data_IF_223248129882
#
_entry.id   IF_223248129882
#
_cell.length_a   1.000
_cell.length_b   1.000
_cell.length_c   1.000
_cell.angle_alpha   90.00
_cell.angle_beta   90.00
_cell.angle_gamma   90.00
#
_symmetry.space_group_name_H-M   'P 1'
#
loop_
_entity.id
_entity.type
_entity.pdbx_description
1 polymer ?
#
# COMPACT_ATOMS: atom_id res chain seq x y z
N UNK A 1 -4.06 4.47 55.82
CA UNK A 1 -2.86 3.67 55.30
C UNK A 1 -2.77 4.01 53.70
N UNK A 2 -1.56 5.08 53.45
CA UNK A 2 -1.09 5.16 52.36
C UNK A 2 -0.22 4.17 51.43
N UNK A 3 -0.36 4.57 49.97
CA UNK A 3 0.82 4.33 49.02
C UNK A 3 -0.33 3.27 48.04
N UNK A 4 -0.22 3.08 46.72
CA UNK A 4 0.50 4.18 46.08
C UNK A 4 0.01 3.78 44.44
N UNK A 5 -0.11 5.25 43.53
CA UNK A 5 -0.21 5.46 42.65
C UNK A 5 1.16 4.97 41.61
N UNK A 6 1.25 3.91 40.96
CA UNK A 6 2.55 3.98 40.07
C UNK A 6 2.16 4.08 38.95
N UNK A 7 2.58 5.11 38.60
CA UNK A 7 2.66 5.88 37.20
C UNK A 7 3.63 4.92 35.90
N UNK A 8 3.17 4.48 35.01
CA UNK A 8 3.73 3.52 33.70
C UNK A 8 4.17 4.60 32.96
N UNK A 9 5.56 4.77 32.78
CA UNK A 9 6.87 5.51 32.19
C UNK A 9 6.30 4.95 30.94
N UNK A 10 5.75 5.89 29.79
CA UNK A 10 6.33 5.50 28.12
C UNK A 10 7.71 5.06 28.07
N UNK A 11 7.91 3.74 27.58
CA UNK A 11 9.53 3.80 26.96
C UNK A 11 9.45 4.04 25.69
N UNK A 12 10.42 4.92 25.61
CA UNK A 12 10.79 6.02 24.36
C UNK A 12 10.95 4.37 23.71
N UNK A 13 10.57 3.90 22.09
CA UNK A 13 11.08 2.62 21.84
C UNK A 13 11.92 3.54 21.14
N UNK A 14 13.79 2.67 21.05
CA UNK A 14 14.77 3.25 19.93
C UNK A 14 14.54 2.34 19.27
N UNK A 15 14.21 2.56 17.99
CA UNK A 15 14.38 2.01 16.77
C UNK A 15 16.08 1.40 16.06
N UNK A 16 16.12 0.31 16.48
CA UNK A 16 17.90 -0.22 15.82
C UNK A 16 17.72 -0.61 14.42
N UNK A 17 17.64 0.50 13.50
CA UNK A 17 18.24 0.40 12.54
C UNK A 17 19.05 -0.47 11.90
N UNK A 18 18.90 -1.65 11.23
CA UNK A 18 20.08 -2.18 10.72
C UNK A 18 20.77 -1.76 9.49
N UNK A 19 21.69 -1.28 9.52
CA UNK A 19 22.58 -0.34 8.66
C UNK A 19 22.73 -0.96 7.77
N UNK A 20 22.09 -0.84 6.38
CA UNK A 20 23.00 -1.72 5.14
C UNK A 20 24.00 -0.83 4.45
N UNK A 21 25.16 -0.96 4.68
CA UNK A 21 26.55 -0.29 4.38
C UNK A 21 26.47 -1.00 2.31
N UNK A 22 25.80 -0.05 1.58
CA UNK A 22 25.77 -0.17 0.18
C UNK A 22 26.90 0.65 -0.33
N UNK A 23 27.69 -0.19 -0.69
CA UNK A 23 29.40 0.14 -1.01
C UNK A 23 28.51 0.03 -2.62
N UNK A 24 28.51 1.16 -3.53
CA UNK A 24 28.42 1.56 -4.71
C UNK A 24 29.48 1.87 -5.38
N UNK A 25 29.93 0.73 -6.02
CA UNK A 25 31.86 0.75 -7.02
C UNK A 25 31.16 0.38 -8.49
N UNK A 26 31.23 1.40 -9.36
CA UNK A 26 30.94 1.15 -10.44
C UNK A 26 30.71 2.76 -11.38
N UNK A 27 31.78 2.92 -11.86
CA UNK A 27 31.97 4.10 -12.93
C UNK A 27 30.86 4.83 -13.33
N UNK A 28 30.23 5.81 -12.90
CA UNK A 28 29.77 7.19 -13.52
C UNK A 28 30.42 8.28 -12.06
N UNK A 29 31.19 8.81 -12.38
CA UNK A 29 31.86 9.99 -11.03
C UNK A 29 30.59 11.37 -10.46
N UNK A 30 30.34 10.70 -9.78
CA UNK A 30 29.25 11.17 -9.14
C UNK A 30 28.70 10.53 -7.47
N UNK A 31 29.68 9.85 -6.97
CA UNK A 31 29.64 9.54 -5.50
C UNK A 31 29.28 10.83 -4.88
N UNK A 32 28.26 10.88 -3.76
CA UNK A 32 28.19 11.56 -2.51
C UNK A 32 29.40 11.97 -1.96
N UNK A 33 30.36 13.05 -1.63
CA UNK A 33 31.32 12.68 -0.98
C UNK A 33 31.40 11.82 0.65
N UNK A 34 32.46 11.70 1.13
CA UNK A 34 32.09 10.67 2.30
C UNK A 34 31.26 11.81 3.22
N UNK A 35 31.58 13.28 3.38
CA UNK A 35 30.81 14.19 4.23
C UNK A 35 29.38 14.20 4.11
N UNK A 36 28.81 14.78 2.98
CA UNK A 36 27.69 14.68 2.26
C UNK A 36 26.91 13.43 2.52
N UNK A 37 27.70 12.06 2.56
CA UNK A 37 26.76 11.08 2.90
C UNK A 37 26.13 10.63 4.35
N UNK A 38 27.36 11.31 5.36
CA UNK A 38 27.50 11.19 6.77
C UNK A 38 26.07 12.53 7.19
N UNK A 39 26.50 13.33 6.71
CA UNK A 39 24.99 14.79 6.46
C UNK A 39 23.58 14.02 6.38
N UNK A 40 23.14 14.01 5.16
CA UNK A 40 21.76 13.36 4.91
C UNK A 40 21.32 12.49 5.88
N UNK A 41 22.59 11.14 6.05
CA UNK A 41 22.01 10.01 6.65
C UNK A 41 21.55 10.57 8.09
N UNK A 42 22.47 11.23 8.56
CA UNK A 42 22.01 11.80 10.31
C UNK A 42 20.94 12.82 9.72
N UNK A 43 20.36 13.87 9.27
CA UNK A 43 18.94 14.44 9.05
C UNK A 43 17.89 13.55 8.65
N UNK A 44 18.05 12.12 7.83
CA UNK A 44 16.84 11.47 8.11
C UNK A 44 16.82 10.48 8.99
N UNK A 45 17.41 10.39 10.17
CA UNK A 45 17.27 9.57 11.52
C UNK A 45 16.79 10.65 12.36
N UNK A 46 17.12 11.89 12.33
CA UNK A 46 16.31 12.84 13.02
C UNK A 46 14.74 13.12 12.72
N UNK A 47 14.40 12.87 11.08
CA UNK A 47 13.18 13.35 11.01
C UNK A 47 12.34 12.06 11.55
N UNK A 48 11.40 13.06 12.16
CA UNK A 48 10.42 11.98 12.32
C UNK A 48 8.46 12.05 11.30
N UNK A 49 8.47 11.05 11.26
CA UNK A 49 7.14 10.92 10.10
C UNK A 49 7.65 11.24 8.72
N UNK A 50 8.17 10.45 8.30
CA UNK A 50 8.25 10.22 7.13
C UNK A 50 7.00 9.46 5.99
N UNK A 51 6.69 10.14 4.98
CA UNK A 51 5.79 9.67 3.89
C UNK A 51 5.81 7.92 3.40
N UNK A 52 7.19 8.01 3.31
CA UNK A 52 7.42 6.34 3.10
C UNK A 52 8.60 5.80 4.00
N UNK A 53 8.81 4.53 3.72
CA UNK A 53 9.55 3.68 4.66
C UNK A 53 11.05 4.31 4.50
N UNK A 54 11.72 4.51 6.01
CA UNK A 54 13.04 4.46 5.47
C UNK A 54 13.99 4.64 4.06
N UNK A 55 13.89 3.10 3.86
CA UNK A 55 14.23 2.56 2.50
C UNK A 55 14.34 3.13 1.56
N UNK A 56 12.65 3.79 1.24
CA UNK A 56 12.16 4.13 0.01
C UNK A 56 12.83 5.64 0.46
N UNK A 57 12.60 6.63 1.03
CA UNK A 57 12.72 7.67 0.82
C UNK A 57 14.92 7.33 0.40
N UNK A 58 15.24 6.93 0.96
CA UNK A 58 16.93 6.60 0.60
C UNK A 58 16.78 6.52 -0.43
N UNK A 59 16.08 5.64 -1.09
CA UNK A 59 16.39 5.09 -2.65
C UNK A 59 15.57 6.06 -3.93
N UNK A 60 14.56 6.77 -3.20
CA UNK A 60 14.60 8.18 -4.26
C UNK A 60 14.79 9.16 -3.93
N UNK A 61 15.61 8.99 -2.70
CA UNK A 61 16.63 10.61 -2.35
C UNK A 61 18.02 10.18 -3.63
N UNK A 62 18.16 9.29 -4.07
CA UNK A 62 19.34 8.63 -4.01
C UNK A 62 19.28 8.86 -5.73
N UNK A 63 18.09 8.06 -6.26
CA UNK A 63 17.81 8.55 -7.72
C UNK A 63 17.35 10.10 -7.99
N UNK A 64 16.47 10.63 -7.27
CA UNK A 64 16.65 12.23 -7.88
C UNK A 64 17.74 13.02 -7.56
N UNK A 65 18.88 12.66 -6.97
CA UNK A 65 19.84 13.22 -7.06
C UNK A 65 20.73 12.59 -8.37
N UNK A 66 20.19 11.71 -9.02
CA UNK A 66 20.80 11.65 -10.24
C UNK A 66 20.13 11.81 -11.41
N UNK A 67 19.15 11.79 -11.16
CA UNK A 67 18.15 12.68 -12.49
C UNK A 67 18.41 14.42 -12.54
N UNK A 68 18.70 14.89 -11.71
CA UNK A 68 19.12 16.34 -11.13
C UNK A 68 20.74 16.94 -11.77
N UNK A 69 21.47 15.52 -11.61
CA UNK A 69 22.57 15.36 -12.19
C UNK A 69 23.37 16.35 -10.98
N UNK A 70 22.73 16.73 -9.77
CA UNK A 70 23.63 17.48 -8.76
C UNK A 70 22.49 16.87 -7.44
N UNK A 71 23.47 17.48 -5.97
CA UNK A 71 22.77 16.21 -4.66
C UNK A 71 22.49 17.40 -4.47
N UNK A 72 20.89 17.55 -4.07
CA UNK A 72 20.61 18.54 -3.07
C UNK A 72 20.28 18.33 -1.95
N UNK A 73 20.54 19.21 -1.28
CA UNK A 73 20.07 19.52 0.35
C UNK A 73 18.94 18.27 0.61
N UNK A 74 19.13 17.31 1.71
CA UNK A 74 18.41 16.42 1.79
C UNK A 74 16.88 16.60 2.25
N UNK A 75 16.48 18.35 2.76
CA UNK A 75 15.48 18.87 3.12
C UNK A 75 14.47 18.95 2.17
N UNK A 76 15.29 19.45 0.98
CA UNK A 76 14.82 20.35 -0.72
C UNK A 76 14.07 18.75 -1.14
N UNK A 77 14.95 17.87 -1.25
CA UNK A 77 14.80 16.35 -1.95
C UNK A 77 13.80 15.85 -0.94
N UNK A 78 13.77 15.87 0.75
CA UNK A 78 12.29 15.66 0.95
C UNK A 78 11.22 15.98 0.54
N UNK A 79 10.65 17.50 0.31
CA UNK A 79 9.98 17.85 -0.03
C UNK A 79 9.74 18.28 -1.69
N UNK A 80 10.51 17.28 -2.11
CA UNK A 80 10.11 16.81 -3.93
C UNK A 80 9.56 15.06 -3.58
N UNK A 81 9.80 14.29 -2.62
CA UNK A 81 10.11 13.21 -2.45
C UNK A 81 8.24 13.31 -1.84
N UNK A 82 8.30 13.84 -0.88
CA UNK A 82 6.39 14.32 -0.24
C UNK A 82 5.67 14.48 -1.13
N UNK A 83 5.71 15.05 -2.28
CA UNK A 83 4.86 15.73 -3.44
C UNK A 83 4.60 14.07 -4.32
N UNK A 84 5.53 13.10 -4.20
CA UNK A 84 4.93 11.99 -5.46
C UNK A 84 3.80 11.55 -4.74
N UNK A 85 3.45 11.28 -5.63
CA UNK A 85 2.03 9.83 -5.45
C UNK A 85 2.78 8.71 -4.85
N UNK A 86 2.35 7.85 -4.97
CA UNK A 86 2.42 6.36 -4.48
C UNK A 86 3.00 5.58 -5.82
N UNK A 87 2.45 6.13 -6.59
CA UNK A 87 2.30 5.56 -8.27
C UNK A 87 3.78 5.87 -8.72
N UNK A 88 4.24 7.43 -8.68
CA UNK A 88 5.53 7.55 -8.52
C UNK A 88 6.68 7.65 -7.97
N UNK A 89 6.23 7.19 -6.69
CA UNK A 89 7.22 6.88 -5.56
C UNK A 89 8.01 5.84 -6.38
N UNK A 90 7.09 4.14 -6.64
CA UNK A 90 7.04 3.37 -7.27
C UNK A 90 7.67 3.17 -8.09
N UNK A 91 7.44 3.81 -9.59
CA UNK A 91 8.07 4.01 -10.61
C UNK A 91 9.31 4.83 -10.35
N UNK A 92 9.88 5.59 -9.38
CA UNK A 92 10.98 6.17 -9.46
C UNK A 92 11.93 5.14 -9.07
N UNK A 93 11.65 4.55 -7.40
CA UNK A 93 12.49 3.34 -6.97
C UNK A 93 12.80 2.47 -7.47
N UNK A 94 11.34 1.61 -8.35
CA UNK A 94 12.16 0.54 -9.79
C UNK A 94 13.23 0.94 -10.28
N UNK A 95 13.39 2.03 -10.95
CA UNK A 95 14.22 2.57 -11.70
C UNK A 95 15.88 2.79 -11.41
N UNK A 96 15.86 2.87 -9.76
CA UNK A 96 17.09 3.30 -8.66
C UNK A 96 17.68 1.78 -9.52
N UNK A 97 16.69 0.77 -9.87
CA UNK A 97 17.79 -0.76 -9.61
C UNK A 97 18.38 -1.07 -11.38
N UNK A 98 18.43 -0.14 -12.05
CA UNK A 98 18.70 0.34 -13.24
C UNK A 98 18.46 -1.24 -14.39
N UNK A 99 17.10 -1.59 -14.60
CA UNK A 99 16.32 -2.84 -15.27
C UNK A 99 17.11 -4.30 -14.52
N UNK A 100 17.82 -4.08 -13.41
CA UNK A 100 17.77 -5.70 -12.67
C UNK A 100 16.62 -5.60 -11.72
N UNK A 101 15.64 -5.54 -11.78
CA UNK A 101 14.87 -5.65 -10.28
C UNK A 101 14.43 -6.92 -10.40
N UNK A 102 14.74 -7.89 -9.03
CA UNK A 102 14.38 -9.10 -9.00
C UNK A 102 12.62 -9.39 -8.01
N UNK A 103 12.32 -10.16 -8.34
CA UNK A 103 10.06 -10.28 -7.95
C UNK A 103 10.51 -9.83 -6.39
N UNK A 104 11.81 -10.26 -5.92
CA UNK A 104 11.68 -9.66 -4.56
C UNK A 104 12.05 -8.56 -4.18
N UNK A 105 12.59 -7.83 -5.40
CA UNK A 105 12.90 -6.50 -4.82
C UNK A 105 11.85 -5.76 -5.23
N UNK A 106 10.39 -6.47 -6.09
CA UNK A 106 9.58 -6.08 -6.42
C UNK A 106 8.30 -5.55 -4.70
N UNK A 107 8.31 -6.91 -4.08
CA UNK A 107 7.56 -7.08 -3.47
C UNK A 107 7.77 -5.85 -1.93
N UNK A 108 9.72 -5.66 -2.12
CA UNK A 108 9.84 -4.49 -0.68
C UNK A 108 9.47 -3.45 -1.32
N UNK A 109 10.11 -2.99 -2.80
CA UNK A 109 9.20 -1.73 -3.12
C UNK A 109 7.42 -1.79 -2.59
N UNK A 110 7.00 -2.41 -2.64
CA UNK A 110 5.62 -2.17 -2.40
C UNK A 110 5.28 -2.35 -0.95
N UNK A 111 6.05 -3.13 -0.26
CA UNK A 111 5.92 -2.61 1.10
C UNK A 111 6.81 -1.01 1.60
N UNK A 112 7.82 -0.89 1.11
CA UNK A 112 8.17 0.41 1.23
C UNK A 112 7.58 1.76 0.98
N UNK A 113 6.68 1.20 -0.23
CA UNK A 113 6.05 3.00 -0.58
C UNK A 113 4.59 2.37 -0.37
N UNK A 114 4.00 1.37 -0.22
CA UNK A 114 2.03 1.43 0.48
C UNK A 114 2.60 0.63 1.44
N UNK A 115 3.03 0.49 2.22
CA UNK A 115 2.93 -0.50 3.08
C UNK A 115 1.93 -2.11 3.44
N UNK A 116 1.87 -2.32 1.94
CA UNK A 116 1.64 -3.63 1.90
C UNK A 116 2.44 -4.93 1.72
N UNK A 117 2.22 -5.82 2.66
CA UNK A 117 3.10 -6.80 2.35
C UNK A 117 2.48 -8.49 2.04
N UNK A 118 3.29 -8.03 0.32
CA UNK A 118 2.35 -9.50 -0.18
C UNK A 118 3.02 -10.64 -0.15
N UNK A 119 3.87 -10.80 0.68
CA UNK A 119 3.83 -12.19 1.11
C UNK A 119 3.47 -12.62 2.06
N UNK A 120 2.90 -11.28 2.94
CA UNK A 120 1.91 -12.24 4.14
C UNK A 120 0.36 -12.58 3.40
N UNK A 121 -0.07 -11.77 2.36
CA UNK A 121 -1.08 -11.88 1.67
C UNK A 121 -1.31 -13.29 0.95
N UNK A 122 0.49 -13.89 0.63
CA UNK A 122 0.42 -15.34 -0.06
C UNK A 122 -0.46 -16.07 0.67
N UNK A 123 0.72 -15.97 2.22
CA UNK A 123 0.98 -17.06 2.94
C UNK A 123 -0.70 -17.23 3.59
N UNK A 124 -1.34 -15.88 3.51
CA UNK A 124 -2.51 -16.07 4.26
C UNK A 124 -3.77 -16.45 3.21
N UNK A 125 -3.46 -16.75 2.25
CA UNK A 125 -4.18 -17.03 1.22
C UNK A 125 -4.82 -15.98 0.64
N UNK A 126 -4.81 -14.57 1.26
CA UNK A 126 -5.88 -13.19 1.17
C UNK A 126 -5.80 -13.27 -0.50
N UNK A 127 -6.68 -12.03 -0.51
CA UNK A 127 -6.45 -11.37 -1.94
C UNK A 127 -7.27 -11.55 -3.43
N UNK A 128 -7.07 -12.16 -3.94
CA UNK A 128 -7.56 -12.94 -4.99
C UNK A 128 -7.38 -14.16 -4.97
N UNK A 129 -8.77 -15.11 -5.38
CA UNK A 129 -8.31 -16.29 -5.25
C UNK A 129 -7.76 -16.81 -6.25
N UNK A 130 -6.83 -18.18 -5.92
CA UNK A 130 -5.74 -18.66 -7.15
C UNK A 130 -6.91 -19.44 -8.04
N UNK A 131 -7.75 -19.65 -7.80
CA UNK A 131 -9.04 -20.54 -8.58
C UNK A 131 -9.93 -19.45 -9.57
N UNK A 132 -9.41 -18.02 -9.47
CA UNK A 132 -10.08 -17.07 -10.68
C UNK A 132 -8.77 -16.60 -11.35
N UNK A 133 -7.73 -17.10 -11.19
CA UNK A 133 -6.92 -16.65 -12.27
C UNK A 133 -7.08 -16.43 -13.66
N UNK A 134 -7.07 -15.67 -14.39
CA UNK A 134 -7.37 -15.33 -16.26
C UNK A 134 -6.34 -16.19 -17.09
N UNK A 135 -6.95 -17.16 -17.93
CA UNK A 135 -6.31 -17.39 -18.96
C UNK A 135 -4.55 -17.37 -19.16
N UNK A 136 -4.67 -15.76 -19.13
CA UNK A 136 -3.82 -14.61 -19.32
C UNK A 136 -2.67 -15.27 -18.39
N UNK A 137 -2.59 -15.25 -17.10
CA UNK A 137 -1.79 -15.29 -15.93
C UNK A 137 -1.66 -16.33 -16.23
N UNK A 138 -2.38 -17.93 -16.61
CA UNK A 138 -2.28 -19.05 -16.02
C UNK A 138 -0.83 -19.35 -17.16
N UNK A 139 -1.76 -18.69 -18.38
CA UNK A 139 -0.83 -18.64 -19.94
C UNK A 139 0.80 -18.09 -19.65
N UNK A 140 0.68 -16.79 -18.87
CA UNK A 140 2.28 -16.61 -18.68
C UNK A 140 3.05 -17.84 -17.78
N UNK A 141 2.40 -17.84 -16.66
CA UNK A 141 3.15 -19.33 -15.77
C UNK A 141 3.46 -20.31 -16.47
N UNK A 142 2.65 -20.74 -17.37
CA UNK A 142 3.23 -21.80 -18.10
C UNK A 142 4.23 -21.95 -18.93
N UNK A 143 4.52 -20.78 -19.63
CA UNK A 143 5.40 -20.23 -20.70
C UNK A 143 6.70 -20.25 -19.87
N UNK A 144 6.73 -19.71 -18.69
CA UNK A 144 8.07 -19.70 -17.28
C UNK A 144 8.43 -21.19 -17.18
N UNK A 145 7.59 -22.23 -17.48
CA UNK A 145 7.89 -23.69 -17.06
C UNK A 145 8.06 -24.53 -18.06
N UNK A 146 9.51 -25.37 -17.90
CA UNK A 146 10.23 -26.37 -18.73
C UNK A 146 9.07 -27.27 -19.26
N UNK A 147 7.98 -27.65 -18.23
CA UNK A 147 7.01 -28.87 -18.35
C UNK A 147 5.71 -28.53 -18.63
N UNK A 148 5.03 -29.63 -18.99
CA UNK A 148 3.40 -29.05 -19.39
C UNK A 148 3.07 -29.38 -17.91
N UNK A 149 2.84 -28.57 -17.59
CA UNK A 149 1.85 -28.17 -16.09
C UNK A 149 0.27 -27.53 -15.99
N UNK A 150 -0.64 -28.85 -15.76
CA UNK A 150 -1.90 -28.10 -15.89
C UNK A 150 -2.20 -27.02 -14.88
N UNK A 151 -3.35 -26.08 -14.97
CA UNK A 151 -3.91 -25.17 -14.38
C UNK A 151 -3.94 -25.10 -13.16
N UNK A 152 -4.61 -26.68 -12.66
CA UNK A 152 -4.68 -27.12 -11.20
C UNK A 152 -3.71 -26.80 -10.56
N UNK A 153 -2.79 -27.51 -11.04
CA UNK A 153 -1.08 -27.60 -10.15
C UNK A 153 -0.90 -25.97 -10.26
N UNK A 154 -0.91 -24.71 -11.00
CA UNK A 154 -0.57 -23.54 -11.17
C UNK A 154 -1.53 -23.08 -9.98
N UNK A 155 -3.04 -22.86 -10.01
CA UNK A 155 -3.35 -23.02 -8.48
C UNK A 155 -3.46 -23.12 -7.24
N UNK A 156 -2.70 -23.95 -7.59
CA UNK A 156 -2.24 -24.81 -6.13
C UNK A 156 -0.33 -23.90 -5.55
N UNK A 157 -0.31 -23.61 -6.55
CA UNK A 157 1.07 -22.66 -6.28
C UNK A 157 0.74 -21.20 -4.92
N UNK A 158 1.54 -21.00 -4.33
CA UNK A 158 1.81 -19.79 -3.82
C UNK A 158 1.45 -18.43 -4.33
N UNK A 159 0.72 -17.56 -4.35
CA UNK A 159 0.82 -16.29 -5.00
C UNK A 159 1.91 -16.09 -5.47
N UNK A 160 2.79 -16.12 -4.55
CA UNK A 160 4.67 -15.42 -4.98
C UNK A 160 5.31 -16.48 -5.56
N UNK A 161 5.36 -17.51 -5.71
CA UNK A 161 5.69 -18.39 -6.66
C UNK A 161 4.95 -17.82 -8.26
N UNK A 162 3.79 -17.76 -8.28
CA UNK A 162 2.86 -17.71 -9.49
C UNK A 162 3.89 -16.09 -10.31
N UNK A 163 3.75 -14.92 -8.93
CA UNK A 163 4.51 -13.43 -9.31
C UNK A 163 5.61 -13.73 -9.97
N UNK A 164 6.89 -14.86 -9.25
CA UNK A 164 8.08 -14.86 -9.75
C UNK A 164 8.36 -15.72 -11.00
N UNK A 165 7.14 -16.86 -11.71
CA UNK A 165 7.04 -17.26 -12.71
C UNK A 165 6.39 -16.18 -13.53
N UNK A 166 5.39 -15.48 -13.25
CA UNK A 166 5.07 -14.42 -14.11
C UNK A 166 5.85 -13.13 -15.09
N UNK A 167 7.09 -13.13 -13.93
CA UNK A 167 8.20 -12.30 -14.17
C UNK A 167 8.64 -12.64 -14.91
N UNK A 168 9.12 -14.19 -14.96
CA UNK A 168 10.33 -14.36 -15.58
C UNK A 168 9.40 -15.03 -17.21
N UNK A 169 8.00 -14.86 -17.45
CA UNK A 169 7.96 -14.52 -18.59
C UNK A 169 8.22 -14.31 -19.61
N UNK A 170 8.24 -12.51 -18.82
CA UNK A 170 8.34 -10.94 -19.15
C UNK A 170 10.05 -10.94 -19.63
N UNK A 171 11.10 -12.12 -19.12
CA UNK A 171 12.24 -11.70 -19.08
C UNK A 171 12.93 -11.11 -17.83
N UNK A 172 12.04 -10.84 -16.97
CA UNK A 172 12.20 -9.76 -16.07
C UNK A 172 12.59 -7.92 -17.03
N UNK A 173 11.91 -8.16 -17.65
CA UNK A 173 11.19 -6.86 -18.39
C UNK A 173 10.06 -5.89 -18.21
N UNK A 174 9.79 -5.65 -16.87
CA UNK A 174 8.40 -4.77 -17.02
C UNK A 174 8.75 -3.70 -16.66
N UNK A 175 7.71 -2.62 -17.11
CA UNK A 175 7.21 -0.70 -16.50
C UNK A 175 6.70 -1.01 -15.43
N UNK A 176 6.72 0.07 -14.47
CA UNK A 176 5.98 -0.13 -13.52
C UNK A 176 4.31 -0.07 -13.54
N UNK A 177 4.22 0.21 -14.49
CA UNK A 177 2.64 0.15 -15.05
C UNK A 177 2.07 -1.38 -14.67
N UNK A 178 2.68 -2.41 -15.87
CA UNK A 178 3.23 -3.56 -16.02
C UNK A 178 3.02 -4.47 -14.37
N UNK A 179 4.28 -4.00 -13.91
CA UNK A 179 4.31 -4.72 -12.65
C UNK A 179 3.14 -4.31 -11.53
N UNK A 180 2.39 -3.43 -11.58
CA UNK A 180 1.07 -2.52 -11.06
C UNK A 180 0.15 -3.96 -11.28
N UNK A 181 0.19 -3.98 -12.78
CA UNK A 181 -1.28 -5.01 -13.34
C UNK A 181 -0.92 -6.34 -13.30
N UNK A 182 0.34 -6.69 -13.11
CA UNK A 182 1.04 -8.00 -12.18
C UNK A 182 0.38 -8.55 -10.90
N UNK A 183 0.36 -7.84 -10.09
CA UNK A 183 0.02 -7.69 -8.90
C UNK A 183 -1.48 -7.45 -8.72
N UNK A 184 -2.04 -6.90 -9.19
CA UNK A 184 -3.41 -6.17 -9.52
C UNK A 184 -4.20 -8.23 -10.01
N UNK A 185 -3.65 -8.52 -10.85
CA UNK A 185 -3.83 -9.64 -11.53
C UNK A 185 -3.81 -11.58 -10.88
N UNK A 186 -2.89 -11.44 -9.67
CA UNK A 186 -2.08 -12.10 -8.84
C UNK A 186 -2.64 -12.21 -7.70
N UNK A 187 -2.78 -10.59 -7.04
CA UNK A 187 -3.09 -10.66 -5.57
C UNK A 187 -4.52 -9.59 -5.33
N UNK A 188 -4.77 -9.30 -6.70
CA UNK A 188 -6.31 -8.33 -6.26
C UNK A 188 -5.78 -7.25 -5.91
N UNK A 189 -4.99 -6.61 -5.88
CA UNK A 189 -4.11 -5.38 -5.62
C UNK A 189 -4.46 -4.16 -6.31
N UNK A 190 -4.94 -3.61 -6.36
CA UNK A 190 -5.29 -2.12 -7.00
C UNK A 190 -4.31 -0.94 -6.37
N UNK A 191 -2.98 -0.91 -6.68
CA UNK A 191 -2.17 0.09 -6.66
C UNK A 191 -2.37 1.02 -6.72
N UNK A 192 -2.79 1.58 -8.14
CA UNK A 192 -3.43 2.43 -8.73
C UNK A 192 -4.41 3.63 -7.93
N UNK A 193 -4.99 2.52 -7.79
CA UNK A 193 -6.62 2.93 -7.12
C UNK A 193 -5.98 3.45 -5.84
N UNK A 194 -5.55 2.73 -5.01
CA UNK A 194 -4.88 2.90 -4.04
C UNK A 194 -4.25 4.26 -3.90
N UNK A 195 -3.06 4.51 -4.81
CA UNK A 195 -2.52 5.57 -4.90
C UNK A 195 -3.42 7.33 -4.47
N UNK A 196 -4.55 6.22 -5.68
CA UNK A 196 -6.15 7.53 -5.76
C UNK A 196 -6.27 8.20 -5.00
N UNK A 197 -6.29 7.48 -3.31
CA UNK A 197 -6.74 7.21 -2.12
C UNK A 197 -6.38 8.43 -1.20
N UNK A 198 -5.18 8.64 -1.48
CA UNK A 198 -3.83 9.67 -0.57
C UNK A 198 -4.81 11.10 -1.19
N UNK A 199 -5.07 11.68 0.58
CA UNK A 199 -6.32 13.05 0.97
C UNK A 199 -7.48 12.76 0.84
N UNK A 200 -7.81 11.66 0.19
CA UNK A 200 -9.48 11.93 0.42
C UNK A 200 -10.05 11.69 1.54
N UNK A 201 -9.69 11.79 2.62
CA UNK A 201 -9.97 10.86 3.81
C UNK A 201 -10.68 9.82 4.14
N UNK A 202 -10.18 8.73 2.99
CA UNK A 202 -10.80 7.47 3.11
C UNK A 202 -10.01 6.52 3.62
N UNK A 203 -9.41 5.62 4.55
CA UNK A 203 -8.54 4.46 4.97
C UNK A 203 -9.57 3.44 4.62
N UNK A 204 -9.18 2.40 4.17
CA UNK A 204 -8.78 1.23 3.74
C UNK A 204 -7.90 0.15 4.24
N UNK A 205 -8.99 -0.90 4.86
CA UNK A 205 -8.29 -2.00 5.34
C UNK A 205 -8.96 -3.22 4.55
N UNK A 206 -7.98 -3.87 4.34
CA UNK A 206 -8.23 -5.36 3.54
C UNK A 206 -7.51 -6.60 3.48
N UNK A 207 -7.73 -7.49 2.99
CA UNK A 207 -6.68 -8.43 3.23
C UNK A 207 -5.66 -8.63 4.72
N UNK A 208 -6.47 -8.49 5.57
CA UNK A 208 -6.26 -8.61 6.99
C UNK A 208 -5.17 -7.59 7.25
N UNK A 209 -4.92 -6.52 6.48
CA UNK A 209 -3.91 -5.71 6.76
C UNK A 209 -4.13 -4.32 6.26
N UNK A 210 -3.31 -3.31 6.83
CA UNK A 210 -4.02 -1.86 6.04
C UNK A 210 -3.51 -1.85 4.39
N UNK A 211 -4.49 -1.19 4.03
CA UNK A 211 -3.93 -0.95 2.71
C UNK A 211 -3.56 0.35 2.36
N UNK A 212 -4.32 1.07 2.54
CA UNK A 212 -4.38 2.76 3.40
C UNK A 212 -4.67 3.04 4.30
N UNK A 213 -4.33 4.27 4.92
CA UNK A 213 -4.36 4.48 6.33
C UNK A 213 -3.79 6.16 6.71
N UNK A 214 -4.52 6.83 6.43
CA UNK A 214 -3.60 8.70 7.47
C UNK A 214 -4.04 9.33 8.20
N UNK A 215 -3.71 9.45 9.24
CA UNK A 215 -3.80 10.37 10.10
C UNK A 215 -5.22 11.41 10.27
N UNK A 216 -5.34 12.04 9.25
CA UNK A 216 -6.41 12.63 9.10
C UNK A 216 -7.91 12.24 8.22
N UNK A 217 -7.42 10.09 7.72
CA UNK A 217 -8.80 9.71 7.57
C UNK A 217 -9.97 9.95 8.18
N UNK A 218 -11.00 10.09 7.37
CA UNK A 218 -12.41 10.20 8.14
C UNK A 218 -13.36 9.10 8.46
N UNK A 219 -12.86 7.98 7.68
CA UNK A 219 -13.72 6.67 7.17
C UNK A 219 -13.16 5.53 6.86
N UNK A 220 -13.45 4.57 7.58
CA UNK A 220 -12.44 3.48 7.58
C UNK A 220 -13.46 2.48 6.41
N UNK A 221 -13.09 2.15 5.15
CA UNK A 221 -13.42 1.06 4.35
C UNK A 221 -12.83 -0.33 4.58
N UNK A 222 -13.74 -1.42 5.38
CA UNK A 222 -13.28 -2.60 5.71
C UNK A 222 -13.65 -3.61 4.77
N UNK A 223 -12.90 -4.42 4.17
CA UNK A 223 -13.49 -5.85 3.34
C UNK A 223 -12.64 -6.84 4.37
N UNK A 224 -14.33 -8.24 4.69
CA UNK A 224 -13.74 -9.46 4.82
C UNK A 224 -12.37 -9.69 4.18
N UNK A 225 -12.08 -10.91 4.47
CA UNK A 225 -10.67 -11.66 3.95
C UNK A 225 -11.23 -12.42 2.56
N UNK A 226 -12.33 -12.57 2.18
CA UNK A 226 -12.61 -13.30 0.49
C UNK A 226 -13.88 -12.00 -0.03
N UNK A 227 -13.34 -10.66 0.45
CA UNK A 227 -13.97 -9.72 -0.27
C UNK A 227 -15.42 -9.95 -0.74
N UNK A 228 -16.37 -11.09 0.36
CA UNK A 228 -17.76 -11.02 0.38
C UNK A 228 -18.18 -9.79 0.88
N UNK A 229 -17.74 -9.10 1.81
CA UNK A 229 -18.70 -8.14 2.77
C UNK A 229 -17.93 -7.01 3.13
N UNK A 230 -18.50 -6.00 3.44
CA UNK A 230 -17.40 -4.48 3.09
C UNK A 230 -18.71 -3.77 4.66
N UNK A 231 -17.63 -3.25 5.39
CA UNK A 231 -18.47 -2.16 5.98
C UNK A 231 -17.75 -0.81 6.33
N UNK A 232 -18.21 -0.03 6.66
CA UNK A 232 -17.88 1.53 6.68
C UNK A 232 -18.14 2.21 8.00
N UNK A 233 -17.49 2.44 8.83
CA UNK A 233 -17.28 3.55 9.80
C UNK A 233 -16.29 4.58 10.19
N UNK A 234 -16.70 5.84 10.94
CA UNK A 234 -16.05 6.46 11.06
C UNK A 234 -14.78 6.20 11.82
N UNK A 235 -13.37 6.74 11.46
CA UNK A 235 -12.48 6.99 12.47
C UNK A 235 -12.11 7.74 14.11
N UNK A 236 -11.22 7.50 14.55
CA UNK A 236 -11.20 8.30 16.03
C UNK A 236 -11.35 9.87 15.57
N UNK A 237 -10.14 9.89 14.55
CA UNK A 237 -10.22 11.64 13.50
C UNK A 237 -11.25 12.42 13.89
N UNK A 238 -11.85 11.51 12.78
CA UNK A 238 -13.54 11.71 12.59
C UNK A 238 -14.35 12.55 13.95
N UNK A 239 -14.16 11.77 14.73
CA UNK A 239 -15.12 11.65 16.04
C UNK A 239 -14.38 12.41 16.44
N UNK A 240 -13.21 12.95 16.85
CA UNK A 240 -13.11 13.81 17.64
C UNK A 240 -12.81 15.17 16.98
N UNK A 241 -13.27 15.56 15.47
CA UNK A 241 -13.29 16.79 14.75
C UNK A 241 -14.95 17.11 15.20
N UNK A 242 -15.43 16.26 15.14
CA UNK A 242 -16.56 16.43 14.91
C UNK A 242 -17.77 16.09 16.31
N UNK A 243 -17.33 15.64 16.64
CA UNK A 243 -18.02 15.27 18.18
C UNK A 243 -19.07 14.03 17.86
N UNK A 244 -19.29 13.31 16.70
CA UNK A 244 -20.20 12.17 16.19
C UNK A 244 -19.58 10.86 16.09
N UNK A 245 -20.06 9.99 17.20
CA UNK A 245 -19.76 8.87 17.94
C UNK A 245 -20.09 7.70 16.65
N UNK A 246 -20.41 8.10 16.07
CA UNK A 246 -21.47 6.66 15.06
C UNK A 246 -21.29 7.18 12.91
N UNK A 247 -21.75 7.20 11.93
CA UNK A 247 -21.56 6.80 10.77
C UNK A 247 -22.90 8.27 10.60
N UNK A 248 -22.50 8.97 10.00
CA UNK A 248 -23.35 10.38 9.77
C UNK A 248 -24.46 10.36 8.58
N UNK A 249 -25.35 10.73 9.02
CA UNK A 249 -26.66 10.37 8.09
C UNK A 249 -26.81 10.57 7.01
N UNK A 250 -25.83 11.23 6.41
CA UNK A 250 -25.36 11.54 4.75
C UNK A 250 -24.96 10.28 4.60
N UNK A 251 -23.35 10.14 5.31
CA UNK A 251 -22.95 8.65 4.81
C UNK A 251 -23.36 7.57 5.12
N UNK A 252 -24.32 7.51 5.73
CA UNK A 252 -26.03 6.49 5.72
C UNK A 252 -27.18 6.06 4.58
N UNK A 253 -27.22 7.22 4.27
CA UNK A 253 -28.17 7.60 3.00
C UNK A 253 -27.59 7.22 1.85
N UNK A 254 -26.41 7.95 1.39
CA UNK A 254 -25.51 7.49 0.59
C UNK A 254 -25.58 6.11 0.45
N UNK A 255 -24.57 5.50 1.50
CA UNK A 255 -24.49 3.96 1.18
C UNK A 255 -25.50 2.75 1.12
N UNK A 256 -26.81 3.48 1.68
CA UNK A 256 -28.06 2.57 1.90
C UNK A 256 -28.70 2.58 0.12
N UNK A 257 -28.30 4.16 -0.27
CA UNK A 257 -28.68 3.69 -1.69
C UNK A 257 -28.27 2.47 -2.42
N UNK A 258 -26.76 2.49 -2.36
CA UNK A 258 -26.28 1.02 -2.59
C UNK A 258 -26.57 -0.07 -2.11
N UNK A 259 -27.36 -0.62 -1.12
CA UNK A 259 -27.81 -1.59 -0.26
C UNK A 259 -27.10 -1.93 0.68
N UNK A 260 -26.20 -0.97 1.42
CA UNK A 260 -25.57 -1.31 2.94
C UNK A 260 -26.91 -0.71 3.84
N UNK A 261 -26.63 -1.40 4.76
CA UNK A 261 -27.43 -1.53 5.90
C UNK A 261 -27.07 -0.81 7.18
N UNK A 262 -27.27 -1.11 8.47
CA UNK A 262 -26.34 -0.74 9.46
C UNK A 262 -26.31 -2.14 10.57
N UNK A 263 -25.41 -2.43 11.03
CA UNK A 263 -25.53 -3.88 11.24
C UNK A 263 -24.52 -3.42 12.91
N UNK A 264 -26.06 -3.81 14.09
CA UNK A 264 -25.39 -3.31 15.40
C UNK A 264 -24.46 -4.54 15.82
N UNK A 265 -23.57 -5.84 15.21
CA UNK A 265 -22.60 -6.29 16.08
C UNK A 265 -21.29 -6.09 14.89
N UNK A 266 -21.93 -5.00 13.77
CA UNK A 266 -20.15 -4.32 13.54
C UNK A 266 -20.36 -2.95 14.13
N UNK A 267 -21.37 -2.36 14.55
CA UNK A 267 -21.08 -1.13 14.63
C UNK A 267 -21.03 -0.14 13.34
N UNK A 268 -21.55 -0.69 12.56
CA UNK A 268 -20.80 0.28 11.07
C UNK A 268 -22.02 -0.37 10.24
N UNK A 269 -22.52 0.54 8.73
CA UNK A 269 -22.42 0.53 7.66
C UNK A 269 -21.95 -1.22 6.90
N UNK A 270 -22.78 -1.56 6.56
CA UNK A 270 -22.13 -2.98 6.20
C UNK A 270 -23.32 -3.41 4.74
N UNK A 271 -22.10 -3.88 3.92
CA UNK A 271 -22.46 -4.77 2.79
C UNK A 271 -22.04 -6.19 2.80
N UNK A 272 -23.44 -7.30 2.67
CA UNK A 272 -22.55 -8.43 2.12
C UNK A 272 -22.76 -9.06 0.65
N UNK A 273 -22.41 -9.41 -0.24
CA UNK A 273 -22.94 -9.99 -1.69
C UNK A 273 -23.73 -10.89 -1.45
N UNK A 274 -25.11 -10.38 -1.84
CA UNK A 274 -26.45 -11.78 -1.74
C UNK A 274 -26.10 -13.19 -2.32
N UNK A 275 -25.01 -13.06 -3.03
CA UNK A 275 -24.56 -14.31 -3.79
C UNK A 275 -23.59 -14.93 -3.19
N UNK A 276 -22.85 -14.69 -1.91
CA UNK A 276 -21.63 -15.17 -0.77
C UNK A 276 -20.72 -14.94 -2.01
N UNK A 277 -20.37 -14.54 -2.85
CA UNK A 277 -19.14 -14.26 -4.21
C UNK A 277 -18.60 -13.02 -3.17
N UNK A 278 -17.66 -12.43 -4.01
CA UNK A 278 -16.50 -11.64 -3.60
C UNK A 278 -17.65 -10.56 -4.44
N UNK A 279 -17.45 -9.07 -4.22
CA UNK A 279 -18.02 -7.82 -4.43
C UNK A 279 -17.02 -7.61 -5.41
N UNK A 280 -17.70 -7.13 -6.77
CA UNK A 280 -17.82 -6.99 -7.91
C UNK A 280 -16.38 -5.67 -7.30
N UNK A 281 -15.74 -5.42 -8.65
CA UNK A 281 -14.48 -4.03 -8.85
C UNK A 281 -15.23 -3.06 -8.75
N UNK A 282 -16.26 -3.03 -9.84
CA UNK A 282 -17.37 -1.85 -10.23
C UNK A 282 -17.82 -1.44 -8.72
N UNK A 283 -18.43 -2.55 -7.96
CA UNK A 283 -19.20 -1.88 -6.88
C UNK A 283 -18.26 -1.75 -5.71
N UNK A 284 -17.24 -2.22 -5.45
CA UNK A 284 -16.42 -1.67 -4.97
C UNK A 284 -15.68 -0.08 -5.24
N UNK A 285 -15.38 -0.21 -6.10
CA UNK A 285 -15.46 1.76 -7.31
C UNK A 285 -16.81 2.45 -6.40
N UNK A 286 -17.87 1.50 -6.81
CA UNK A 286 -19.22 2.40 -6.60
C UNK A 286 -18.85 3.44 -4.93
N UNK A 287 -19.06 2.33 -4.34
CA UNK A 287 -18.57 2.49 -2.27
C UNK A 287 -17.82 3.52 -2.35
N UNK A 288 -16.84 3.65 -2.82
CA UNK A 288 -15.49 4.10 -2.38
C UNK A 288 -15.99 5.50 -3.46
N UNK A 289 -15.92 6.25 -4.42
CA UNK A 289 -16.61 6.93 -4.91
C UNK A 289 -17.99 7.47 -4.44
N UNK A 290 -18.56 7.17 -3.40
CA UNK A 290 -19.62 7.55 -3.15
C UNK A 290 -19.38 8.37 -1.27
N UNK A 291 -19.00 7.55 -0.61
CA UNK A 291 -17.76 8.00 0.66
C UNK A 291 -17.46 8.84 0.23
N UNK A 292 -15.73 9.31 -0.90
CA UNK A 292 -15.20 10.28 -1.09
C UNK A 292 -16.39 11.74 -1.64
N UNK A 293 -17.61 11.22 -2.14
CA UNK A 293 -18.19 12.19 -2.50
C UNK A 293 -19.01 13.14 -1.26
N UNK A 294 -19.23 11.83 -0.40
CA UNK A 294 -19.85 12.35 1.05
C UNK A 294 -18.76 13.56 1.77
N UNK A 295 -17.28 12.88 1.59
CA UNK A 295 -16.79 13.16 2.30
C UNK A 295 -15.85 14.97 1.47
N UNK A 296 -16.23 15.44 0.30
CA UNK A 296 -15.94 16.56 -0.30
C UNK A 296 -17.53 17.52 -0.02
N UNK A 297 -18.88 16.93 0.06
CA UNK A 297 -19.72 17.96 0.54
C UNK A 297 -20.05 18.36 1.41
N UNK A 298 -19.16 17.90 2.15
CA UNK A 298 -19.84 18.30 3.73
C UNK A 298 -18.61 18.05 5.28
N UNK A 299 -17.83 17.50 4.70
CA UNK A 299 -16.59 17.20 5.32
C UNK A 299 -15.05 18.09 4.76
N UNK A 300 -14.82 18.53 3.76
CA UNK A 300 -13.83 19.22 2.89
C UNK A 300 -12.90 20.02 3.96
N UNK A 301 -12.86 20.16 4.66
CA UNK A 301 -12.53 21.21 5.54
C UNK A 301 -11.74 20.01 6.84
N UNK A 302 -11.42 19.31 7.07
CA UNK A 302 -11.51 17.96 7.91
C UNK A 302 -10.33 16.91 7.19
N UNK A 303 -10.07 16.98 5.89
CA UNK A 303 -9.00 16.26 5.27
C UNK A 303 -7.57 16.78 5.66
#
# INVERSE_FOLDING_TARGET
MFNSFKKKKKGSMTIIITVLSLAIMGACTFGPDEAEAKSWKSEMNLTEDLKYSAEATVRLYIQLCKEEKEWLPFKDALEKIEALSKVEAMDLYLESYYKKVKPKDIRDIVNDVYGIDLEAVSDLGAGKQTSTYSDEVLGLVRQALDEEVSDEAITNMEKIEVMDLYWEAFDGNMSGDEIRKMINAIFGINLAGISGLEGTGVALFSKEQWISHYENDLFVVHTGADDVDVWVYPTDYFKEQTGVEANPRQLEVALSALGFEYSEEKEALYYANPTGKSVPDNFKGQTLGTIIGVIKEEYEGLN
#
